data_IF_636167631595
#
_entry.id   IF_636167631595
#
_cell.length_a   1.000
_cell.length_b   1.000
_cell.length_c   1.000
_cell.angle_alpha   90.00
_cell.angle_beta   90.00
_cell.angle_gamma   90.00
#
_symmetry.space_group_name_H-M   'P 1'
#
loop_
_entity.id
_entity.type
_entity.pdbx_description
1 polymer ?
#
# COMPACT_ATOMS: atom_id res chain seq x y z
N UNK A 1 21.35 -34.07 -16.10
CA UNK A 1 20.52 -33.47 -14.85
C UNK A 1 19.23 -33.21 -15.23
N UNK A 2 18.54 -33.91 -14.73
CA UNK A 2 16.97 -33.67 -15.61
C UNK A 2 16.45 -32.36 -14.97
N UNK A 3 16.40 -30.99 -16.23
CA UNK A 3 15.77 -29.69 -15.89
C UNK A 3 14.22 -30.06 -15.35
N UNK A 4 14.14 -30.01 -14.10
CA UNK A 4 12.78 -29.79 -13.20
C UNK A 4 12.34 -28.69 -14.19
N UNK A 5 11.14 -28.86 -14.72
CA UNK A 5 10.32 -27.63 -15.18
C UNK A 5 8.79 -27.91 -14.50
N UNK A 6 8.24 -26.04 -14.10
CA UNK A 6 7.42 -26.06 -13.64
C UNK A 6 6.36 -25.17 -14.89
N UNK A 7 5.05 -25.33 -14.49
CA UNK A 7 4.12 -24.82 -14.84
C UNK A 7 3.53 -23.32 -14.29
N UNK A 8 3.39 -22.41 -14.35
CA UNK A 8 3.49 -21.30 -13.37
C UNK A 8 1.65 -21.15 -14.13
N UNK A 9 1.12 -20.20 -13.00
CA UNK A 9 -0.10 -20.39 -12.88
C UNK A 9 -0.80 -19.10 -12.37
N UNK A 10 -1.09 -18.38 -13.47
CA UNK A 10 -1.61 -16.80 -13.21
C UNK A 10 -3.04 -16.95 -12.87
N UNK A 11 -3.84 -15.64 -11.90
CA UNK A 11 -5.21 -15.57 -11.53
C UNK A 11 -5.80 -14.70 -11.07
N UNK A 12 -6.51 -13.57 -11.89
CA UNK A 12 -6.45 -12.29 -11.30
C UNK A 12 -7.96 -11.76 -12.01
N UNK A 13 -8.39 -11.24 -11.08
CA UNK A 13 -9.80 -10.09 -11.91
C UNK A 13 -11.36 -11.28 -11.39
N UNK A 14 -11.49 -11.65 -10.60
CA UNK A 14 -12.32 -12.88 -10.56
C UNK A 14 -13.62 -12.77 -8.98
N UNK A 15 -13.13 -11.68 -8.57
CA UNK A 15 -13.68 -10.93 -7.53
C UNK A 15 -14.95 -9.81 -7.64
N UNK A 16 -16.00 -9.31 -6.78
CA UNK A 16 -16.97 -7.97 -7.63
C UNK A 16 -17.05 -7.25 -5.67
N UNK A 17 -17.43 -5.87 -5.66
CA UNK A 17 -17.75 -5.37 -4.66
C UNK A 17 -18.71 -6.22 -3.70
N UNK A 18 -19.62 -6.95 -4.10
CA UNK A 18 -20.19 -7.97 -3.36
C UNK A 18 -20.02 -9.26 -3.06
N UNK A 19 -19.08 -9.93 -3.59
CA UNK A 19 -18.41 -10.95 -2.63
C UNK A 19 -17.35 -11.17 -3.92
N UNK A 20 -16.32 -12.64 -3.13
CA UNK A 20 -15.74 -13.62 -3.62
C UNK A 20 -14.12 -12.71 -3.31
N UNK A 21 -13.46 -13.51 -3.79
CA UNK A 21 -12.03 -13.14 -3.76
C UNK A 21 -10.95 -13.84 -4.15
N UNK A 22 -10.20 -13.36 -5.03
CA UNK A 22 -9.17 -13.99 -6.20
C UNK A 22 -8.10 -14.52 -5.16
N UNK A 23 -7.69 -14.52 -3.96
CA UNK A 23 -7.24 -15.20 -3.02
C UNK A 23 -7.93 -16.59 -2.35
N UNK A 24 -9.30 -16.50 -2.26
CA UNK A 24 -9.96 -17.53 -1.94
C UNK A 24 -10.48 -18.19 -3.10
N UNK A 25 -10.49 -18.28 -4.46
CA UNK A 25 -10.43 -18.60 -5.29
C UNK A 25 -9.48 -19.68 -5.46
N UNK A 26 -8.00 -19.16 -5.61
CA UNK A 26 -6.81 -19.67 -5.71
C UNK A 26 -6.30 -20.34 -4.71
N UNK A 27 -6.99 -20.47 -3.18
CA UNK A 27 -6.92 -21.28 -2.32
C UNK A 27 -7.65 -22.36 -2.64
N UNK A 28 -8.72 -22.62 -2.93
CA UNK A 28 -9.58 -23.51 -3.20
C UNK A 28 -9.41 -24.33 -4.34
N UNK A 29 -8.51 -23.50 -5.71
CA UNK A 29 -8.05 -24.06 -6.70
C UNK A 29 -6.90 -25.44 -6.35
N UNK A 30 -6.06 -24.69 -5.08
CA UNK A 30 -5.35 -25.16 -4.71
C UNK A 30 -5.10 -27.02 -3.49
N UNK A 31 -6.36 -26.46 -3.05
CA UNK A 31 -6.67 -27.66 -2.75
C UNK A 31 -7.68 -28.93 -3.38
N UNK A 32 -8.19 -28.47 -4.62
CA UNK A 32 -8.56 -28.91 -5.34
C UNK A 32 -7.56 -30.08 -6.31
N UNK A 33 -6.55 -29.11 -6.48
CA UNK A 33 -5.02 -30.20 -6.64
C UNK A 33 -4.48 -31.19 -6.01
N UNK A 34 -4.48 -30.34 -4.73
CA UNK A 34 -3.97 -31.62 -3.68
C UNK A 34 -4.74 -33.01 -3.55
N UNK A 35 -6.28 -32.66 -4.03
CA UNK A 35 -7.26 -34.10 -3.71
C UNK A 35 -6.81 -34.66 -5.09
N UNK A 36 -6.44 -34.70 -5.95
CA UNK A 36 -5.92 -35.50 -7.31
C UNK A 36 -4.27 -35.40 -7.03
N UNK A 37 -3.45 -35.13 -6.02
CA UNK A 37 -2.46 -35.67 -6.00
C UNK A 37 -1.17 -34.23 -7.04
N UNK A 38 -1.99 -33.58 -7.17
CA UNK A 38 -1.11 -32.28 -7.52
C UNK A 38 -0.65 -31.22 -6.72
N UNK A 39 0.92 -31.14 -5.96
CA UNK A 39 1.33 -29.79 -5.21
C UNK A 39 2.33 -28.95 -5.77
N UNK A 40 1.36 -28.03 -5.06
CA UNK A 40 2.36 -26.59 -5.26
C UNK A 40 3.27 -26.69 -4.89
N UNK A 41 4.72 -25.84 -5.56
CA UNK A 41 5.99 -25.64 -5.52
C UNK A 41 6.25 -24.26 -4.83
N UNK A 42 5.95 -24.48 -2.89
CA UNK A 42 6.38 -23.73 -2.46
C UNK A 42 4.79 -22.76 -1.75
N UNK A 43 5.19 -21.21 -1.79
CA UNK A 43 3.96 -20.47 -1.37
C UNK A 43 3.25 -19.67 -2.42
N UNK A 44 2.21 -19.91 -2.57
CA UNK A 44 1.04 -19.13 -3.87
C UNK A 44 1.86 -17.96 -3.31
N UNK A 45 2.09 -17.13 -4.24
CA UNK A 45 2.19 -15.77 -4.44
C UNK A 45 1.01 -14.50 -4.54
N UNK A 46 0.79 -13.43 -3.87
CA UNK A 46 -0.27 -12.54 -3.17
C UNK A 46 0.44 -11.12 -4.06
N UNK A 47 0.17 -10.76 -5.11
CA UNK A 47 0.93 -9.87 -5.99
C UNK A 47 0.11 -8.42 -5.64
N UNK A 48 0.48 -7.31 -4.98
CA UNK A 48 -0.50 -6.02 -5.61
C UNK A 48 0.07 -5.30 -6.67
N UNK A 49 -0.97 -4.72 -7.41
CA UNK A 49 -0.38 -4.25 -8.53
C UNK A 49 -0.88 -2.61 -8.11
N UNK A 50 -0.60 -1.86 -9.02
CA UNK A 50 -0.94 0.02 -9.04
C UNK A 50 -1.94 0.14 -8.15
N UNK A 51 -1.85 1.15 -7.35
CA UNK A 51 -2.61 1.28 -6.31
C UNK A 51 -4.05 2.31 -6.58
N UNK A 52 -3.65 3.14 -7.89
CA UNK A 52 -4.17 3.86 -8.92
C UNK A 52 -5.14 3.32 -10.16
N UNK A 53 -5.06 1.99 -10.11
CA UNK A 53 -5.83 1.53 -11.25
C UNK A 53 -7.56 1.54 -10.82
N UNK A 54 -7.82 2.10 -12.08
CA UNK A 54 -9.55 2.11 -11.56
C UNK A 54 -10.15 1.02 -12.09
N UNK A 55 -10.38 0.33 -12.46
CA UNK A 55 -10.77 -0.74 -12.47
C UNK A 55 -11.08 -2.22 -11.61
N UNK A 56 -9.87 -1.34 -10.74
CA UNK A 56 -9.84 -2.78 -9.72
C UNK A 56 -10.95 -2.63 -8.72
N UNK A 57 -11.74 -3.86 -7.73
CA UNK A 57 -12.96 -4.36 -7.23
C UNK A 57 -12.71 -3.89 -6.34
N UNK A 58 -11.57 -4.03 -5.69
CA UNK A 58 -10.93 -3.80 -4.02
C UNK A 58 -9.32 -3.05 -3.91
N UNK A 59 -8.52 -4.26 -3.28
CA UNK A 59 -6.84 -4.18 -3.43
C UNK A 59 -6.60 -4.65 -4.89
N UNK A 60 -5.95 -4.15 -5.63
CA UNK A 60 -5.65 -4.28 -6.97
C UNK A 60 -4.50 -5.52 -6.53
N UNK A 61 -4.72 -6.59 -7.06
CA UNK A 61 -3.84 -8.20 -6.93
C UNK A 61 -4.01 -9.00 -7.67
N UNK A 62 -2.99 -9.87 -8.43
CA UNK A 62 -3.04 -11.26 -9.06
C UNK A 62 -2.41 -12.01 -7.91
N UNK A 63 -2.97 -13.30 -8.25
CA UNK A 63 -2.78 -14.42 -7.56
C UNK A 63 -1.88 -15.17 -8.49
N UNK A 64 -0.71 -16.02 -8.02
CA UNK A 64 -0.20 -16.86 -8.68
C UNK A 64 0.42 -17.80 -8.15
N UNK A 65 0.81 -19.31 -8.58
CA UNK A 65 1.02 -20.25 -7.73
C UNK A 65 1.87 -21.34 -9.17
N UNK A 66 2.79 -21.92 -8.52
CA UNK A 66 3.39 -22.98 -9.40
C UNK A 66 3.24 -24.82 -9.35
N UNK A 67 3.44 -25.14 -10.18
CA UNK A 67 2.85 -27.26 -9.94
C UNK A 67 4.43 -27.27 -10.34
N UNK A 68 4.52 -28.81 -10.46
CA UNK A 68 5.77 -29.28 -11.56
C UNK A 68 5.06 -29.42 -12.98
N UNK A 69 5.68 -29.57 -14.09
CA UNK A 69 5.04 -29.45 -15.25
C UNK A 69 5.55 -30.84 -15.82
N UNK A 70 4.34 -31.78 -15.73
CA UNK A 70 4.31 -33.37 -15.28
C UNK A 70 3.11 -34.10 -16.56
N UNK A 71 3.10 -35.12 -16.49
CA UNK A 71 1.96 -35.93 -16.89
C UNK A 71 0.53 -35.39 -16.60
N UNK A 72 0.44 -34.65 -15.45
CA UNK A 72 -0.90 -34.34 -14.73
C UNK A 72 -0.90 -32.72 -15.00
N UNK A 73 -0.22 -32.12 -15.93
CA UNK A 73 -0.38 -30.70 -15.84
C UNK A 73 -1.43 -30.55 -17.10
N UNK A 74 -2.12 -31.24 -18.06
CA UNK A 74 -3.27 -30.85 -18.54
C UNK A 74 -4.56 -30.98 -17.65
N UNK A 75 -4.32 -32.10 -16.49
CA UNK A 75 -5.76 -32.00 -15.58
C UNK A 75 -5.49 -30.76 -15.06
N UNK A 76 -4.40 -30.18 -14.45
CA UNK A 76 -4.36 -29.14 -13.83
C UNK A 76 -5.18 -27.80 -14.47
N UNK A 77 -4.54 -27.45 -15.71
CA UNK A 77 -5.32 -26.83 -16.02
C UNK A 77 -6.82 -26.57 -16.34
N UNK A 78 -7.46 -28.36 -16.73
CA UNK A 78 -8.66 -28.05 -16.64
C UNK A 78 -9.38 -27.78 -14.93
N UNK A 79 -8.88 -27.86 -14.02
CA UNK A 79 -9.12 -28.09 -12.93
C UNK A 79 -8.85 -26.29 -12.75
N UNK A 80 -8.61 -25.65 -12.84
CA UNK A 80 -8.19 -24.38 -13.24
C UNK A 80 -9.14 -23.67 -13.92
N UNK A 81 -9.56 -24.09 -15.09
CA UNK A 81 -10.10 -23.55 -15.89
C UNK A 81 -11.59 -23.69 -15.16
N UNK A 82 -12.18 -24.84 -14.79
CA UNK A 82 -13.13 -25.22 -14.43
C UNK A 82 -13.32 -24.31 -13.04
N UNK A 83 -12.73 -24.52 -11.81
CA UNK A 83 -13.08 -23.64 -10.54
C UNK A 83 -12.96 -22.30 -11.55
N UNK A 84 -12.48 -21.64 -11.83
CA UNK A 84 -12.69 -20.16 -12.21
C UNK A 84 -13.99 -19.89 -13.02
N UNK A 85 -14.43 -20.93 -13.90
CA UNK A 85 -15.69 -20.72 -14.78
C UNK A 85 -17.05 -21.01 -13.60
N UNK A 86 -16.66 -21.19 -12.28
CA UNK A 86 -17.81 -21.61 -11.60
C UNK A 86 -17.64 -20.70 -10.09
N UNK A 87 -17.18 -20.26 -10.12
CA UNK A 87 -16.52 -19.44 -8.56
C UNK A 87 -16.78 -17.80 -9.69
N UNK A 88 -15.73 -17.26 -10.01
CA UNK A 88 -15.87 -16.25 -10.78
C UNK A 88 -17.15 -15.34 -10.82
N UNK A 89 -17.35 -13.98 -10.22
CA UNK A 89 -18.24 -13.51 -10.04
C UNK A 89 -19.27 -12.82 -11.61
N UNK A 90 -19.40 -13.58 -12.66
CA UNK A 90 -19.63 -12.87 -14.00
C UNK A 90 -20.74 -12.00 -13.73
N UNK A 91 -21.54 -12.07 -13.08
CA UNK A 91 -23.02 -11.03 -13.26
C UNK A 91 -22.29 -9.74 -12.74
N UNK A 92 -21.11 -10.03 -12.13
CA UNK A 92 -20.57 -8.07 -12.01
C UNK A 92 -19.76 -8.05 -13.21
N UNK A 93 -20.47 -6.80 -13.90
CA UNK A 93 -19.80 -6.29 -14.94
C UNK A 93 -18.42 -5.55 -15.02
N UNK A 94 -17.82 -5.27 -14.11
CA UNK A 94 -16.55 -5.01 -13.56
C UNK A 94 -15.56 -6.37 -13.11
N UNK A 95 -16.37 -7.30 -13.23
CA UNK A 95 -15.15 -8.40 -13.01
C UNK A 95 -15.06 -9.26 -14.26
N UNK A 96 -13.86 -9.49 -15.12
CA UNK A 96 -13.18 -9.77 -16.12
C UNK A 96 -11.78 -10.76 -15.51
N UNK A 97 -12.06 -12.34 -15.38
CA UNK A 97 -11.12 -12.90 -15.25
C UNK A 97 -10.30 -13.22 -15.96
N UNK A 98 -9.11 -13.68 -16.20
CA UNK A 98 -8.17 -13.81 -17.20
C UNK A 98 -7.18 -15.11 -16.03
N UNK A 99 -6.92 -15.94 -17.18
CA UNK A 99 -5.82 -17.15 -16.56
C UNK A 99 -4.73 -16.89 -17.18
N UNK A 100 -3.54 -17.33 -16.90
CA UNK A 100 -2.35 -17.38 -17.82
C UNK A 100 -2.00 -18.70 -17.46
N UNK A 101 -1.22 -19.87 -17.73
CA UNK A 101 -0.12 -20.51 -17.78
C UNK A 101 1.16 -20.50 -18.95
N UNK A 102 2.22 -20.70 -18.24
CA UNK A 102 3.36 -20.34 -18.63
C UNK A 102 4.54 -21.64 -18.05
N UNK A 103 5.11 -22.19 -19.02
CA UNK A 103 6.11 -23.18 -18.84
C UNK A 103 7.45 -22.93 -19.29
N UNK A 104 7.73 -21.68 -19.49
CA UNK A 104 9.23 -20.92 -19.53
C UNK A 104 9.77 -20.39 -18.15
N UNK A 105 10.94 -20.25 -18.52
CA UNK A 105 11.72 -19.21 -17.55
C UNK A 105 11.28 -18.03 -17.31
N UNK A 106 11.50 -17.18 -16.31
CA UNK A 106 10.94 -15.86 -16.21
C UNK A 106 12.35 -14.81 -16.76
N UNK A 107 11.47 -14.55 -17.27
CA UNK A 107 12.96 -13.82 -18.29
C UNK A 107 12.87 -12.22 -17.89
N UNK A 108 14.05 -11.45 -18.00
CA UNK A 108 13.81 -9.93 -17.51
C UNK A 108 12.77 -9.18 -17.99
N UNK A 109 12.51 -9.09 -19.34
CA UNK A 109 11.21 -8.67 -20.09
C UNK A 109 9.72 -8.86 -19.35
N UNK A 110 9.57 -10.36 -18.75
CA UNK A 110 8.72 -10.46 -17.96
C UNK A 110 9.13 -10.23 -16.55
N UNK A 111 10.53 -9.81 -16.17
CA UNK A 111 10.32 -8.73 -15.03
C UNK A 111 9.73 -7.18 -14.90
N UNK A 112 10.31 -6.57 -15.89
CA UNK A 112 9.92 -5.49 -16.91
C UNK A 112 8.27 -5.12 -16.85
N UNK A 113 7.75 -6.10 -17.28
CA UNK A 113 6.56 -5.81 -17.73
C UNK A 113 5.76 -6.44 -16.11
N UNK A 114 6.08 -6.87 -15.71
CA UNK A 114 5.73 -7.11 -13.75
C UNK A 114 6.07 -5.64 -13.27
N UNK A 115 7.19 -4.95 -13.23
CA UNK A 115 7.17 -3.62 -12.27
C UNK A 115 6.31 -2.48 -12.85
N UNK A 116 6.31 -3.00 -14.43
CA UNK A 116 5.38 -1.59 -15.20
C UNK A 116 3.81 -1.95 -14.64
N UNK A 117 3.49 -3.12 -14.57
CA UNK A 117 2.14 -2.81 -13.77
C UNK A 117 1.64 -2.40 -12.58
N UNK A 118 3.02 -2.62 -11.05
CA UNK A 118 3.04 -1.77 -10.58
C UNK A 118 3.16 -0.46 -10.52
N UNK A 119 3.89 0.31 -11.67
CA UNK A 119 4.28 1.54 -11.45
C UNK A 119 2.99 2.55 -12.51
N UNK A 120 2.47 1.90 -13.11
CA UNK A 120 2.19 1.97 -14.63
C UNK A 120 0.17 1.45 -14.69
N UNK A 121 -0.43 2.06 -15.96
CA UNK A 121 -1.24 0.97 -16.15
C UNK A 121 -0.93 0.54 -17.93
N UNK A 122 -1.23 -1.10 -18.27
CA UNK A 122 -1.24 -1.59 -19.13
C UNK A 122 -2.63 -1.95 -19.59
N UNK A 123 -2.83 -1.73 -20.98
CA UNK A 123 -3.99 -2.24 -21.62
C UNK A 123 -4.13 -3.73 -22.05
N UNK A 124 -5.39 -4.23 -21.85
CA UNK A 124 -5.27 -5.51 -22.41
C UNK A 124 -4.84 -5.79 -23.25
N UNK A 125 -4.92 -5.12 -24.32
CA UNK A 125 -4.08 -5.60 -25.89
C UNK A 125 -2.21 -5.34 -25.71
N UNK A 126 -1.89 -4.79 -25.23
CA UNK A 126 -0.60 -4.66 -24.54
C UNK A 126 -0.67 -6.27 -23.62
N UNK A 127 -1.02 -6.38 -22.89
CA UNK A 127 -1.40 -7.85 -21.97
C UNK A 127 -1.00 -9.22 -23.33
N UNK A 128 -2.23 -8.77 -24.39
CA UNK A 128 -2.27 -9.40 -25.11
C UNK A 128 -0.92 -10.19 -25.74
N UNK A 129 -0.82 -9.11 -26.57
CA UNK A 129 0.85 -8.68 -27.29
C UNK A 129 1.82 -9.45 -26.85
N UNK A 130 2.11 -8.64 -25.09
CA UNK A 130 3.26 -9.79 -24.45
C UNK A 130 3.52 -10.81 -24.02
N UNK A 131 2.08 -11.37 -23.46
CA UNK A 131 1.62 -13.09 -22.91
C UNK A 131 2.03 -13.99 -24.32
N UNK A 132 1.65 -13.70 -25.54
CA UNK A 132 1.79 -14.68 -26.99
C UNK A 132 3.36 -14.28 -27.08
N UNK A 133 3.60 -13.32 -27.31
CA UNK A 133 5.19 -12.72 -27.46
C UNK A 133 6.15 -14.01 -26.76
N UNK A 134 5.79 -13.79 -25.75
CA UNK A 134 6.29 -14.94 -24.57
C UNK A 134 6.05 -16.45 -24.43
N UNK A 135 5.21 -16.57 -25.41
CA UNK A 135 4.55 -18.12 -25.20
C UNK A 135 3.95 -18.39 -23.95
N UNK A 136 3.40 -17.64 -23.56
CA UNK A 136 1.80 -17.88 -22.31
C UNK A 136 0.43 -18.06 -23.14
N UNK A 137 0.31 -19.12 -22.44
CA UNK A 137 -1.14 -19.47 -22.69
C UNK A 137 -2.16 -18.78 -22.05
N UNK A 138 -2.89 -17.70 -22.76
CA UNK A 138 -3.98 -16.97 -22.36
C UNK A 138 -5.74 -17.17 -22.32
N UNK A 139 -6.07 -17.76 -21.29
CA UNK A 139 -7.58 -17.60 -20.95
C UNK A 139 -8.35 -15.94 -20.52
N UNK A 140 -9.11 -16.15 -21.23
CA UNK A 140 -9.89 -14.75 -21.02
C UNK A 140 -11.41 -14.94 -20.88
N UNK A 141 -11.98 -14.64 -19.84
CA UNK A 141 -13.49 -14.76 -19.59
C UNK A 141 -14.20 -12.94 -19.47
N UNK A 142 -14.91 -13.17 -20.62
CA UNK A 142 -15.32 -12.21 -20.88
C UNK A 142 -14.11 -10.97 -21.49
N UNK A 143 -13.83 -9.63 -21.14
CA UNK A 143 -13.28 -9.12 -21.25
C UNK A 143 -11.50 -9.24 -21.18
N UNK A 144 -11.53 -10.28 -20.50
CA UNK A 144 -10.38 -11.09 -19.93
C UNK A 144 -9.17 -10.08 -18.96
N UNK A 145 -9.41 -8.57 -18.88
CA UNK A 145 -8.59 -8.18 -18.16
C UNK A 145 -7.73 -8.91 -17.02
N UNK A 146 -8.07 -9.59 -16.31
CA UNK A 146 -7.20 -10.10 -14.97
C UNK A 146 -5.88 -11.09 -15.87
N UNK A 147 -5.99 -10.82 -17.50
CA UNK A 147 -4.24 -11.41 -17.69
C UNK A 147 -3.13 -10.72 -17.13
N UNK A 148 -3.98 -9.27 -17.49
CA UNK A 148 -2.71 -8.22 -16.97
C UNK A 148 -2.05 -8.29 -15.53
N UNK A 149 -2.79 -8.98 -14.34
CA UNK A 149 -2.49 -9.15 -13.08
C UNK A 149 -1.84 -10.74 -12.79
N UNK A 150 -2.85 -11.48 -14.03
CA UNK A 150 -2.06 -13.04 -13.79
C UNK A 150 -0.61 -13.16 -14.72
N UNK A 151 -0.46 -12.34 -15.72
CA UNK A 151 0.96 -12.48 -16.08
C UNK A 151 2.24 -11.93 -15.12
N UNK A 152 1.84 -10.41 -14.72
CA UNK A 152 2.48 -9.47 -13.32
C UNK A 152 2.75 -10.33 -11.93
N UNK A 153 1.74 -11.04 -11.79
CA UNK A 153 2.16 -12.07 -10.38
C UNK A 153 3.02 -12.92 -10.67
N UNK A 154 3.08 -13.87 -11.95
CA UNK A 154 4.02 -14.80 -12.78
C UNK A 154 5.06 -14.12 -12.44
N UNK A 155 5.48 -13.32 -13.18
CA UNK A 155 7.25 -12.56 -13.29
C UNK A 155 7.29 -12.10 -12.48
N UNK A 156 7.04 -11.06 -11.34
CA UNK A 156 7.47 -10.20 -10.52
C UNK A 156 8.27 -10.99 -9.59
N UNK A 157 9.79 -10.66 -9.21
CA UNK A 157 10.74 -11.14 -8.79
C UNK A 157 10.38 -10.10 -7.31
N UNK A 158 10.33 -11.13 -5.88
CA UNK A 158 10.10 -10.91 -4.61
C UNK A 158 11.40 -10.89 -3.91
N UNK A 159 12.36 -10.03 -3.72
CA UNK A 159 13.77 -9.83 -2.96
C UNK A 159 13.42 -9.25 -1.90
N UNK A 160 12.54 -8.40 -2.04
CA UNK A 160 11.41 -7.43 -0.09
C UNK A 160 10.30 -8.00 -0.59
N UNK A 161 9.91 -9.03 0.83
CA UNK A 161 8.53 -9.32 0.91
C UNK A 161 8.68 -9.98 2.12
N UNK A 162 6.81 -9.87 2.10
CA UNK A 162 5.68 -11.01 3.48
C UNK A 162 5.19 -12.04 3.02
N UNK A 163 4.59 -12.11 4.42
CA UNK A 163 3.66 -13.37 3.82
C UNK A 163 2.49 -12.90 4.30
N UNK A 164 1.35 -13.30 4.41
CA UNK A 164 -0.02 -12.79 4.47
C UNK A 164 -0.90 -14.04 5.02
N UNK A 165 -0.96 -14.75 5.92
CA UNK A 165 -2.08 -15.75 6.33
C UNK A 165 -3.57 -15.32 5.95
N UNK A 166 -4.45 -15.83 5.22
CA UNK A 166 -6.02 -15.61 5.24
C UNK A 166 -6.75 -17.14 5.53
N UNK A 167 -7.48 -16.96 6.78
CA UNK A 167 -8.40 -17.47 7.06
C UNK A 167 -10.07 -17.40 6.14
N UNK A 168 -10.41 -18.46 5.72
CA UNK A 168 -11.40 -18.36 4.87
C UNK A 168 -12.74 -18.87 5.81
N UNK A 169 -13.82 -18.20 5.49
CA UNK A 169 -14.92 -18.52 5.94
C UNK A 169 -15.73 -19.67 5.46
N UNK A 170 -16.99 -20.28 6.06
CA UNK A 170 -17.50 -20.94 5.26
C UNK A 170 -18.88 -20.87 4.62
N UNK A 171 -19.10 -21.18 3.42
CA UNK A 171 -20.37 -20.13 2.33
C UNK A 171 -21.23 -20.06 3.08
N UNK A 172 -21.78 -20.48 4.19
CA UNK A 172 -23.21 -19.88 4.88
C UNK A 172 -22.71 -18.67 5.79
N UNK A 173 -21.38 -18.38 6.18
CA UNK A 173 -21.39 -17.03 6.64
C UNK A 173 -20.38 -15.60 5.45
N UNK A 174 -20.68 -15.85 4.19
CA UNK A 174 -20.48 -14.99 3.34
C UNK A 174 -21.93 -13.63 3.70
N UNK A 175 -20.78 -12.77 3.46
CA UNK A 175 -21.86 -11.55 3.90
C UNK A 175 -22.21 -10.91 5.58
N UNK A 176 -21.94 -12.10 5.89
CA UNK A 176 -22.74 -11.67 7.52
C UNK A 176 -21.83 -11.40 8.38
N UNK A 177 -21.84 -10.76 9.51
CA UNK A 177 -20.83 -10.15 10.43
C UNK A 177 -20.08 -11.65 10.80
N UNK A 178 -18.80 -11.16 11.17
CA UNK A 178 -17.54 -12.14 11.65
C UNK A 178 -17.47 -11.69 13.38
N UNK A 179 -17.42 -13.00 13.62
CA UNK A 179 -17.09 -13.78 15.11
C UNK A 179 -15.63 -13.54 15.29
N UNK A 180 -14.69 -12.55 15.54
CA UNK A 180 -13.57 -12.80 16.08
C UNK A 180 -13.26 -12.43 17.72
N UNK A 181 -13.04 -13.03 18.49
CA UNK A 181 -12.51 -12.82 19.46
C UNK A 181 -11.45 -11.35 20.01
N UNK A 182 -11.92 -10.05 19.66
CA UNK A 182 -11.11 -9.40 19.83
C UNK A 182 -9.77 -8.97 20.88
N UNK A 183 -9.95 -9.76 22.00
CA UNK A 183 -8.97 -9.37 22.93
C UNK A 183 -7.85 -10.36 22.83
N UNK A 184 -8.18 -11.82 21.94
CA UNK A 184 -7.52 -12.68 21.12
C UNK A 184 -5.95 -12.02 20.49
N UNK A 185 -6.74 -10.95 19.70
CA UNK A 185 -6.28 -10.27 18.64
C UNK A 185 -5.09 -9.29 19.05
N UNK A 186 -6.00 -8.36 20.16
CA UNK A 186 -4.45 -7.65 21.05
C UNK A 186 -3.53 -8.63 21.38
N UNK A 187 -4.33 -9.60 22.06
CA UNK A 187 -2.73 -10.69 22.39
C UNK A 187 -2.23 -11.05 21.80
N UNK A 188 -2.56 -11.06 20.61
CA UNK A 188 -1.43 -12.20 19.48
C UNK A 188 -0.86 -10.77 19.17
N UNK A 189 -0.96 -9.33 18.38
CA UNK A 189 -0.48 -8.52 18.65
C UNK A 189 0.78 -8.15 19.30
N UNK A 190 -0.03 -8.00 20.66
CA UNK A 190 1.81 -8.32 21.70
C UNK A 190 2.09 -8.87 21.61
N UNK A 191 1.93 -10.19 21.63
CA UNK A 191 2.68 -11.04 21.43
C UNK A 191 3.86 -11.68 20.46
N UNK A 192 3.65 -11.27 19.35
CA UNK A 192 4.27 -11.30 18.12
C UNK A 192 4.81 -10.00 17.51
N UNK A 193 4.38 -9.10 17.90
CA UNK A 193 4.98 -7.48 17.22
C UNK A 193 6.61 -7.58 17.31
N UNK A 194 7.17 -7.21 16.69
CA UNK A 194 7.20 -7.11 15.52
C UNK A 194 7.06 -7.66 14.32
N UNK A 195 6.91 -8.68 14.39
CA UNK A 195 7.38 -10.35 13.59
C UNK A 195 6.34 -10.11 12.97
N UNK A 196 5.01 -10.27 12.92
CA UNK A 196 4.04 -9.42 12.76
C UNK A 196 3.21 -8.37 12.86
N UNK A 197 2.63 -7.10 11.76
CA UNK A 197 2.65 -6.13 12.06
C UNK A 197 1.12 -6.00 11.22
N UNK A 198 0.76 -4.32 11.68
CA UNK A 198 -0.54 -3.97 11.12
C UNK A 198 -1.94 -4.81 11.21
N UNK A 199 -2.05 -5.28 12.46
CA UNK A 199 -2.85 -6.34 12.94
C UNK A 199 -4.06 -5.39 13.92
N UNK A 200 -3.24 -4.42 14.30
CA UNK A 200 -4.39 -3.06 15.17
C UNK A 200 -3.67 -1.94 15.00
N UNK A 201 -4.69 -1.08 15.13
CA UNK A 201 -4.86 0.60 15.09
C UNK A 201 -4.89 1.20 16.40
N UNK A 202 -3.94 0.87 17.06
CA UNK A 202 -4.51 1.33 18.61
C UNK A 202 -4.42 3.10 18.51
N UNK A 203 -4.20 3.45 17.67
CA UNK A 203 -4.62 5.20 17.84
C UNK A 203 -6.40 5.26 17.62
N UNK A 204 -6.91 4.14 16.67
CA UNK A 204 -8.12 4.18 16.60
C UNK A 204 -9.14 3.06 16.94
N UNK A 205 -8.58 2.34 18.12
CA UNK A 205 -9.29 1.40 18.56
C UNK A 205 -9.44 0.37 17.36
N UNK A 206 -9.24 0.39 16.42
CA UNK A 206 -9.19 -0.58 15.37
C UNK A 206 -8.61 -1.86 14.98
N UNK A 207 -9.23 -3.19 14.70
CA UNK A 207 -9.17 -4.12 14.28
C UNK A 207 -8.72 -4.22 13.08
N UNK A 208 -7.16 -4.01 12.39
CA UNK A 208 -7.12 -4.76 10.96
C UNK A 208 -7.18 -5.59 10.47
N UNK A 209 -6.83 -6.63 10.80
CA UNK A 209 -7.04 -7.93 10.33
C UNK A 209 -8.30 -8.71 9.82
N UNK A 210 -9.84 -7.82 10.68
CA UNK A 210 -11.22 -7.92 10.27
C UNK A 210 -11.20 -7.26 8.90
N UNK A 211 -11.64 -7.73 7.37
CA UNK A 211 -11.95 -7.14 6.44
C UNK A 211 -13.13 -6.32 6.39
N UNK A 212 -13.44 -5.21 5.78
CA UNK A 212 -14.57 -4.19 6.05
C UNK A 212 -15.41 -4.73 4.37
N UNK A 213 -15.30 -5.64 4.01
CA UNK A 213 -15.66 -5.69 2.93
C UNK A 213 -16.94 -7.56 2.81
N UNK A 214 -17.75 -8.07 2.12
CA UNK A 214 -18.68 -8.94 2.25
C UNK A 214 -17.50 -9.81 1.40
N UNK A 215 -16.51 -10.29 1.87
CA UNK A 215 -15.26 -11.50 1.06
C UNK A 215 -15.84 -12.65 1.75
N UNK A 216 -14.87 -13.73 1.38
CA UNK A 216 -15.11 -14.98 2.26
C UNK A 216 -13.77 -15.01 3.06
N UNK A 217 -12.92 -13.74 3.13
CA UNK A 217 -11.80 -13.68 4.07
C UNK A 217 -12.29 -13.35 5.38
N UNK A 218 -12.14 -14.51 6.67
CA UNK A 218 -12.85 -14.06 7.58
C UNK A 218 -11.66 -13.04 8.35
N UNK A 219 -10.09 -13.26 8.47
CA UNK A 219 -9.00 -12.36 8.65
C UNK A 219 -7.94 -12.49 7.91
N UNK A 220 -7.09 -11.71 8.24
CA UNK A 220 -5.59 -11.44 7.51
C UNK A 220 -4.78 -11.27 8.59
N UNK A 221 -3.86 -12.02 8.53
CA UNK A 221 -2.32 -11.44 9.60
C UNK A 221 -0.91 -11.57 8.61
N UNK A 222 -0.37 -10.15 8.43
CA UNK A 222 0.81 -10.28 7.76
C UNK A 222 2.05 -10.02 8.58
N UNK A 223 3.25 -11.04 7.62
CA UNK A 223 4.27 -10.94 8.98
C UNK A 223 5.76 -11.36 7.82
N UNK A 224 6.85 -10.73 8.56
CA UNK A 224 7.95 -11.66 7.96
C UNK A 224 8.17 -13.03 7.68
N UNK A 225 7.47 -13.81 8.59
CA UNK A 225 7.98 -14.79 8.39
C UNK A 225 7.02 -15.71 8.73
N UNK A 226 6.86 -17.12 7.95
CA UNK A 226 5.95 -18.09 8.38
C UNK A 226 5.83 -18.35 9.56
N UNK A 227 7.09 -18.79 10.46
CA UNK A 227 6.49 -19.31 11.78
C UNK A 227 6.22 -18.14 12.82
N UNK A 228 5.97 -16.75 12.80
CA UNK A 228 5.38 -15.83 13.49
C UNK A 228 3.60 -15.80 13.07
N UNK A 229 3.57 -16.32 11.53
CA UNK A 229 2.16 -16.61 10.90
C UNK A 229 1.39 -17.52 12.21
N UNK A 230 2.32 -19.08 11.83
CA UNK A 230 1.89 -20.32 13.00
C UNK A 230 1.55 -19.64 14.32
N UNK A 231 2.80 -18.61 14.88
CA UNK A 231 2.53 -18.55 16.47
C UNK A 231 1.05 -17.79 16.30
N UNK A 232 0.94 -16.28 15.42
CA UNK A 232 -0.43 -15.73 15.68
C UNK A 232 -1.51 -16.67 15.10
N UNK A 233 -1.53 -17.33 13.91
CA UNK A 233 -2.97 -18.26 14.20
C UNK A 233 -3.52 -19.05 15.44
N UNK A 234 -2.46 -19.62 16.48
CA UNK A 234 -2.49 -20.11 17.35
C UNK A 234 -3.48 -19.43 18.68
N UNK A 235 -3.20 -17.86 18.51
CA UNK A 235 -2.99 -16.75 19.70
C UNK A 235 -4.40 -16.26 19.51
N UNK A 236 -5.05 -15.90 18.11
CA UNK A 236 -6.07 -15.73 17.65
C UNK A 236 -7.71 -16.57 17.68
N UNK A 237 -8.54 -16.58 18.19
CA UNK A 237 -10.12 -17.41 18.69
C UNK A 237 -11.06 -16.72 17.82
N UNK A 238 -11.61 -17.39 17.44
CA UNK A 238 -13.13 -17.17 16.20
C UNK A 238 -13.84 -17.86 16.98
N UNK A 239 -15.10 -17.46 16.95
CA UNK A 239 -16.73 -18.03 17.38
C UNK A 239 -17.50 -18.62 15.94
N UNK A 240 -16.54 -18.39 15.32
CA UNK A 240 -17.49 -19.07 13.79
C UNK A 240 -16.75 -20.64 13.11
N UNK A 241 -16.80 -21.38 12.53
CA UNK A 241 -16.24 -21.78 11.85
C UNK A 241 -15.34 -21.29 10.25
N UNK A 242 -13.67 -21.70 10.65
CA UNK A 242 -12.52 -21.42 9.23
C UNK A 242 -13.08 -22.55 8.73
N UNK A 243 -13.27 -22.82 7.51
CA UNK A 243 -13.29 -23.56 6.12
C UNK A 243 -11.99 -23.66 5.76
N UNK A 244 -10.76 -23.00 5.52
CA UNK A 244 -9.75 -23.33 5.34
C UNK A 244 -8.33 -21.95 5.84
N UNK A 245 -6.89 -22.28 5.92
CA UNK A 245 -6.23 -21.13 5.59
C UNK A 245 -5.32 -21.16 4.72
N UNK A 246 -5.15 -19.95 4.10
CA UNK A 246 -3.76 -19.82 3.50
C UNK A 246 -2.79 -19.04 3.45
N UNK A 247 -1.60 -19.38 3.20
CA UNK A 247 -0.27 -18.48 3.46
C UNK A 247 0.25 -17.86 2.10
N UNK A 248 0.34 -16.73 1.72
CA UNK A 248 0.32 -16.37 0.30
C UNK A 248 1.70 -15.16 0.85
N UNK A 249 2.85 -15.40 -0.30
CA UNK A 249 3.93 -15.04 -0.28
C UNK A 249 3.65 -13.40 -0.87
N UNK A 250 4.29 -12.61 -0.63
CA UNK A 250 3.47 -11.05 -0.90
C UNK A 250 4.90 -9.92 -1.36
N UNK A 251 4.11 -9.03 -2.19
CA UNK A 251 4.96 -8.10 -1.94
C UNK A 251 4.26 -6.65 -1.01
N UNK A 252 3.35 -6.97 -0.46
CA UNK A 252 2.49 -5.84 0.79
C UNK A 252 3.63 -5.53 1.27
N UNK A 253 3.43 -4.07 1.83
CA UNK A 253 4.29 -3.44 3.11
C UNK A 253 5.80 -3.44 2.31
N UNK A 254 5.79 -3.49 0.95
CA UNK A 254 7.62 -3.71 0.63
C UNK A 254 8.09 -2.44 0.18
N UNK A 255 6.75 -1.21 0.33
CA UNK A 255 7.33 0.15 -1.05
C UNK A 255 7.80 -0.24 -2.78
N UNK A 256 7.50 -1.42 -2.72
CA UNK A 256 7.79 -2.13 -4.25
C UNK A 256 7.65 -0.89 -5.12
N UNK A 257 5.98 -0.10 -4.95
CA UNK A 257 5.40 0.64 -5.65
C UNK A 257 5.99 2.16 -6.02
N UNK A 258 7.25 2.32 -5.19
CA UNK A 258 7.78 3.47 -4.86
C UNK A 258 8.81 3.80 -5.71
N UNK A 259 9.17 4.63 -6.78
CA UNK A 259 9.78 4.73 -7.70
C UNK A 259 10.82 5.98 -6.87
N UNK A 260 12.09 5.94 -6.80
CA UNK A 260 12.99 7.01 -6.90
C UNK A 260 12.69 8.05 -7.71
N UNK A 261 12.79 9.42 -7.57
CA UNK A 261 12.66 10.64 -8.24
C UNK A 261 13.69 11.61 -7.43
N UNK A 262 14.77 12.59 -8.31
CA UNK A 262 15.18 13.71 -7.80
C UNK A 262 14.78 14.94 -7.89
N UNK A 263 13.61 15.18 -9.10
CA UNK A 263 12.94 16.03 -9.11
C UNK A 263 11.29 15.77 -9.33
N UNK A 264 10.25 16.72 -9.29
CA UNK A 264 8.97 17.24 -9.01
C UNK A 264 8.54 16.81 -10.20
N UNK A 265 9.70 17.22 -11.43
CA UNK A 265 8.93 17.94 -12.64
C UNK A 265 9.19 16.73 -13.31
N UNK A 266 9.55 15.49 -13.10
CA UNK A 266 9.67 14.62 -13.89
C UNK A 266 8.31 13.55 -13.44
N UNK A 267 7.65 13.82 -11.93
CA UNK A 267 6.69 12.83 -11.87
C UNK A 267 5.21 12.75 -12.23
N UNK A 268 4.92 11.71 -12.65
CA UNK A 268 3.83 11.66 -13.94
C UNK A 268 2.60 11.20 -12.89
N UNK A 269 0.92 11.80 -13.33
CA UNK A 269 0.11 11.05 -12.55
C UNK A 269 0.12 9.40 -13.19
N UNK A 270 -0.85 9.03 -11.72
CA UNK A 270 -0.74 7.65 -11.49
C UNK A 270 0.49 6.53 -11.09
N UNK A 271 1.75 7.23 -10.87
CA UNK A 271 2.92 7.06 -10.59
C UNK A 271 3.24 7.30 -9.15
N UNK A 272 3.94 6.65 -8.10
CA UNK A 272 4.18 6.60 -6.86
C UNK A 272 5.69 6.85 -6.76
N UNK A 273 5.75 7.65 -5.63
CA UNK A 273 7.26 8.32 -5.56
C UNK A 273 7.93 8.55 -4.72
N UNK A 274 8.93 8.46 -4.26
CA UNK A 274 10.08 9.30 -3.25
C UNK A 274 10.60 10.30 -3.90
N UNK A 275 10.09 11.54 -3.27
CA UNK A 275 10.65 12.70 -3.48
C UNK A 275 11.12 13.96 -2.19
N UNK A 276 12.12 14.33 -2.23
CA UNK A 276 12.40 15.30 -1.78
C UNK A 276 12.22 16.87 -1.97
N UNK A 277 11.42 17.53 -1.24
CA UNK A 277 10.85 18.51 -1.52
C UNK A 277 10.65 19.94 -0.11
N UNK A 278 10.94 21.26 -0.61
CA UNK A 278 10.69 21.84 0.48
C UNK A 278 9.23 22.22 0.78
N UNK A 279 8.96 22.91 1.85
CA UNK A 279 7.55 22.51 1.93
C UNK A 279 7.15 24.89 1.32
N UNK A 280 6.12 24.67 0.65
CA UNK A 280 5.92 25.80 -0.05
C UNK A 280 5.12 27.14 1.08
N UNK A 281 3.89 26.43 1.45
CA UNK A 281 2.93 27.23 1.92
C UNK A 281 2.50 26.20 3.40
N UNK A 282 1.88 27.29 4.39
CA UNK A 282 1.36 26.55 5.51
C UNK A 282 0.44 25.00 5.10
N UNK A 283 0.05 24.26 5.61
CA UNK A 283 -1.12 23.56 5.20
C UNK A 283 -2.57 24.08 5.25
N UNK A 284 -3.78 23.79 4.64
CA UNK A 284 -5.09 24.30 4.60
C UNK A 284 -5.40 22.88 4.76
N UNK A 285 -6.76 23.05 5.48
CA UNK A 285 -7.86 22.48 5.58
C UNK A 285 -9.04 22.73 4.74
N UNK A 286 -9.55 21.99 4.41
CA UNK A 286 -11.47 22.28 3.31
C UNK A 286 -12.02 21.36 3.80
N UNK A 287 -13.02 21.59 3.28
CA UNK A 287 -14.17 21.32 3.74
C UNK A 287 -14.26 19.55 3.59
N UNK A 288 -15.05 18.67 4.61
CA UNK A 288 -14.43 17.41 4.42
C UNK A 288 -12.90 16.71 5.52
N UNK A 289 -12.48 17.72 6.36
CA UNK A 289 -11.33 17.63 6.63
C UNK A 289 -10.21 17.54 6.13
N UNK A 290 -9.70 16.81 4.58
CA UNK A 290 -8.49 16.90 4.30
C UNK A 290 -7.59 18.13 4.21
N UNK A 291 -6.55 17.46 4.05
CA UNK A 291 -5.53 19.07 4.11
C UNK A 291 -4.78 19.07 3.27
N UNK A 292 -4.04 19.98 2.98
CA UNK A 292 -3.21 20.18 1.32
C UNK A 292 -2.28 21.34 1.52
N UNK A 293 -1.18 21.30 0.79
CA UNK A 293 0.18 22.00 1.08
C UNK A 293 1.00 21.59 -0.52
N UNK A 294 1.73 23.21 -0.41
CA UNK A 294 2.40 22.64 -1.68
C UNK A 294 4.37 22.23 -1.31
N UNK A 295 4.43 21.52 -1.67
CA UNK A 295 6.22 21.22 -1.67
C UNK A 295 6.61 21.95 -3.32
N UNK A 296 8.01 21.83 -3.05
CA UNK A 296 8.93 22.68 -4.40
C UNK A 296 10.08 22.25 -4.37
N UNK A 297 10.94 22.11 -5.79
CA UNK A 297 12.41 21.82 -5.66
C UNK A 297 12.67 23.20 -6.75
N UNK A 298 14.21 23.21 -7.36
CA UNK A 298 14.38 23.83 -8.28
C UNK A 298 13.95 23.13 -9.87
N UNK A 299 13.17 21.98 -9.80
CA UNK A 299 12.28 21.58 -11.13
C UNK A 299 10.71 22.09 -11.48
N UNK A 300 10.38 22.08 -10.24
CA UNK A 300 8.48 22.28 -9.71
C UNK A 300 8.11 22.73 -8.31
N UNK A 301 6.94 22.59 -8.82
CA UNK A 301 5.90 22.10 -7.14
C UNK A 301 4.73 21.12 -7.73
N UNK A 302 4.56 20.85 -6.43
CA UNK A 302 3.44 19.77 -6.90
C UNK A 302 2.22 20.06 -5.04
N UNK A 303 0.56 19.59 -5.54
CA UNK A 303 0.35 19.87 -4.20
C UNK A 303 0.50 18.36 -3.50
N UNK A 304 0.47 18.40 -2.34
CA UNK A 304 0.73 17.55 -1.37
C UNK A 304 -0.63 17.08 -1.22
N UNK A 305 -1.64 16.01 -0.38
CA UNK A 305 -2.65 15.64 -0.01
C UNK A 305 -2.79 15.06 0.91
N UNK A 306 -3.44 15.01 2.62
CA UNK A 306 -3.56 14.06 3.06
C UNK A 306 -4.57 14.01 3.64
N UNK A 307 -5.66 12.85 3.39
CA UNK A 307 -7.10 13.03 3.58
C UNK A 307 -7.59 12.70 5.02
N UNK A 308 -8.81 12.68 4.83
CA UNK A 308 -9.92 12.63 6.00
C UNK A 308 -8.88 11.01 7.18
N UNK A 309 -9.15 10.27 6.20
CA UNK A 309 -8.87 8.77 6.89
C UNK A 309 -7.86 8.48 7.67
N UNK A 310 -6.79 9.31 7.31
CA UNK A 310 -5.10 9.87 7.89
C UNK A 310 -5.17 9.73 9.16
N UNK A 311 -6.44 10.72 9.82
CA UNK A 311 -6.93 10.79 11.01
C UNK A 311 -5.60 11.90 11.91
N UNK A 312 -5.06 11.00 12.65
CA UNK A 312 -3.60 11.72 13.35
C UNK A 312 -2.53 12.08 12.71
N UNK A 313 -2.65 11.61 11.70
CA UNK A 313 -1.33 11.96 10.57
C UNK A 313 -1.68 13.18 9.85
N UNK A 314 -2.69 13.18 9.35
CA UNK A 314 -2.95 14.83 9.11
C UNK A 314 -2.35 15.75 10.53
N UNK A 315 -2.87 15.84 11.59
CA UNK A 315 -2.56 16.66 12.99
C UNK A 315 -0.81 16.52 12.42
N UNK A 316 -0.23 15.96 12.77
CA UNK A 316 0.96 16.03 11.93
C UNK A 316 1.72 16.75 10.96
N UNK A 317 1.05 16.99 9.71
CA UNK A 317 1.01 17.17 8.51
C UNK A 317 0.69 18.68 9.06
N UNK A 318 -0.60 19.31 9.85
CA UNK A 318 -0.75 20.86 10.03
C UNK A 318 0.48 21.62 10.56
N UNK A 319 1.34 20.74 11.61
CA UNK A 319 2.42 21.26 11.78
C UNK A 319 3.82 21.74 11.11
N UNK A 320 3.41 21.15 9.84
CA UNK A 320 4.20 21.61 8.75
C UNK A 320 4.54 23.23 8.61
N UNK A 321 5.13 23.83 7.82
CA UNK A 321 5.48 25.37 7.72
C UNK A 321 6.42 25.60 6.64
N UNK A 322 6.22 26.68 6.12
CA UNK A 322 7.47 27.16 4.81
C UNK A 322 8.21 27.04 4.92
N UNK A 323 9.47 26.18 4.39
CA UNK A 323 11.01 26.39 4.44
C UNK A 323 11.45 25.24 5.43
N UNK A 324 10.00 23.67 5.72
CA UNK A 324 10.84 22.64 6.12
C UNK A 324 10.90 21.81 5.07
N UNK A 325 11.95 20.99 4.78
CA UNK A 325 12.36 20.21 3.84
C UNK A 325 12.08 18.90 4.52
N UNK A 326 11.41 17.74 3.34
CA UNK A 326 10.79 16.43 4.04
C UNK A 326 11.21 15.83 2.28
N UNK A 327 11.42 14.46 2.71
CA UNK A 327 11.41 13.12 1.94
C UNK A 327 9.81 12.51 2.49
N UNK A 328 9.21 12.81 0.85
CA UNK A 328 8.17 12.00 0.55
C UNK A 328 7.79 10.82 0.11
N UNK A 329 6.88 10.29 0.74
CA UNK A 329 6.33 9.01 -0.25
C UNK A 329 5.13 8.87 -0.77
N UNK A 330 4.83 8.75 -1.42
CA UNK A 330 3.35 8.81 -1.86
C UNK A 330 3.19 8.67 -3.37
N UNK A 331 1.27 8.65 -3.80
CA UNK A 331 1.12 8.66 -5.49
C UNK A 331 0.23 9.76 -5.70
N UNK A 332 0.46 9.91 -7.05
CA UNK A 332 -0.18 11.25 -8.00
C UNK A 332 -1.79 10.31 -8.32
N UNK A 333 -2.88 10.78 -7.98
CA UNK A 333 -4.17 10.51 -8.01
C UNK A 333 -4.85 11.20 -9.54
N UNK A 334 -5.96 11.04 -9.79
CA UNK A 334 -6.70 11.28 -11.02
C UNK A 334 -6.46 13.38 -10.75
N UNK A 335 -6.41 13.72 -10.05
CA UNK A 335 -6.39 15.28 -9.54
C UNK A 335 -5.10 15.81 -9.80
N UNK A 336 -3.90 15.46 -10.06
CA UNK A 336 -2.21 15.49 -10.01
C UNK A 336 -2.18 16.08 -8.78
N UNK A 337 -2.53 15.77 -7.49
CA UNK A 337 -2.01 15.75 -5.81
C UNK A 337 -1.57 14.47 -5.73
N UNK A 338 -0.36 14.93 -5.04
CA UNK A 338 0.56 14.10 -4.08
C UNK A 338 0.11 13.14 -2.87
N UNK A 339 -0.78 12.19 -2.86
CA UNK A 339 -1.36 11.45 -1.78
C UNK A 339 -0.46 10.63 -1.08
N UNK A 340 -0.13 11.74 0.36
CA UNK A 340 1.14 11.09 1.14
C UNK A 340 1.14 10.00 1.82
N UNK A 341 1.59 9.19 1.64
CA UNK A 341 1.95 8.07 3.00
C UNK A 341 2.61 7.56 4.03
N UNK A 342 3.59 8.71 3.83
CA UNK A 342 4.85 8.62 4.90
C UNK A 342 5.80 10.26 4.11
N UNK A 343 6.10 10.36 5.25
CA UNK A 343 7.50 11.18 5.17
C UNK A 343 8.20 11.04 6.45
N UNK A 344 9.62 11.79 5.81
CA UNK A 344 10.35 12.22 6.73
C UNK A 344 10.87 13.47 7.10
N UNK A 345 10.95 13.89 8.13
CA UNK A 345 11.62 15.11 8.16
C UNK A 345 13.06 14.79 7.77
N UNK A 346 13.46 15.79 6.71
CA UNK A 346 15.08 16.15 6.88
C UNK A 346 15.14 17.62 7.66
N UNK A 347 14.92 18.05 7.48
CA UNK A 347 15.06 19.41 8.34
C UNK A 347 13.98 20.65 7.98
N UNK A 348 13.61 20.73 9.51
CA UNK A 348 12.71 21.98 10.36
C UNK A 348 13.07 23.16 10.28
N UNK A 349 12.29 24.16 9.64
CA UNK A 349 12.06 25.19 9.69
C UNK A 349 11.64 25.54 11.02
N UNK A 350 12.62 25.87 12.17
CA UNK A 350 12.03 25.88 13.14
C UNK A 350 12.11 27.08 14.25
N UNK A 351 12.83 28.10 13.13
CA UNK A 351 13.04 30.07 13.87
C UNK A 351 11.99 30.44 13.20
N UNK A 352 11.80 31.08 14.18
CA UNK A 352 10.28 32.56 13.69
C UNK A 352 11.10 33.66 14.31
N UNK A 353 11.13 34.79 12.96
CA UNK A 353 11.63 36.14 13.64
C UNK A 353 10.88 36.78 13.87
N UNK A 354 10.97 37.63 15.35
CA UNK A 354 9.92 38.48 15.69
C UNK A 354 10.68 39.98 16.22
N UNK A 355 9.92 40.64 16.46
CA UNK A 355 10.46 41.96 16.46
C UNK A 355 11.48 41.89 18.30
N UNK A 356 12.44 42.84 18.24
CA UNK A 356 12.96 42.63 19.70
C UNK A 356 12.16 42.99 20.89
N UNK A 357 12.88 42.76 21.94
CA UNK A 357 12.03 42.97 23.49
C UNK A 357 13.00 43.86 24.03
N UNK A 358 11.98 44.97 23.98
CA UNK A 358 12.15 46.49 25.11
C UNK A 358 13.19 45.51 26.86
N UNK A 359 13.87 46.64 26.67
CA UNK A 359 14.30 46.63 28.45
C UNK A 359 13.65 46.46 29.34
N UNK A 360 12.42 47.55 29.01
CA UNK A 360 11.20 47.16 30.07
C UNK A 360 10.56 45.92 30.12
N UNK A 361 10.83 45.17 29.05
CA UNK A 361 10.46 43.40 29.09
C UNK A 361 9.02 43.48 28.40
N UNK A 362 8.53 44.45 27.65
CA UNK A 362 7.62 44.58 26.20
C UNK A 362 8.24 44.26 25.15
N UNK A 363 7.70 43.44 24.28
CA UNK A 363 7.98 43.07 23.10
C UNK A 363 7.33 44.28 22.21
N UNK A 364 8.57 45.10 21.18
CA UNK A 364 8.69 46.12 20.49
C UNK A 364 7.38 46.17 19.16
N UNK A 365 7.16 47.36 18.91
CA UNK A 365 6.29 47.37 17.55
C UNK A 365 7.06 47.96 15.85
N UNK A 366 7.04 47.50 15.11
CA UNK A 366 7.49 48.10 14.13
C UNK A 366 7.19 50.11 14.05
N UNK A 367 7.97 50.50 14.12
CA UNK A 367 8.24 52.03 13.82
C UNK A 367 7.75 52.82 11.98
N UNK A 368 7.77 51.77 11.42
CA UNK A 368 7.34 51.60 10.56
C UNK A 368 8.66 51.43 8.53
N UNK A 369 8.29 51.28 7.74
CA UNK A 369 9.89 50.93 6.85
C UNK A 369 10.42 51.69 7.03
N UNK A 370 11.64 50.75 7.31
CA UNK A 370 13.23 51.58 8.06
C UNK A 370 13.33 52.39 9.28
N UNK A 371 12.27 51.98 9.74
CA UNK A 371 12.05 53.23 10.94
C UNK A 371 12.51 52.21 12.42
N UNK A 372 12.85 51.41 12.36
CA UNK A 372 13.71 50.46 13.52
C UNK A 372 12.01 50.09 14.25
N UNK A 373 12.41 50.15 15.15
CA UNK A 373 10.90 49.20 16.57
C UNK A 373 10.99 50.00 17.34
N UNK A 374 9.73 50.63 18.06
CA UNK A 374 9.48 51.29 19.05
C UNK A 374 8.46 50.63 20.29
N UNK A 375 8.99 50.85 21.46
CA UNK A 375 8.16 50.18 22.21
C UNK A 375 6.88 50.58 22.61
N UNK A 376 5.84 50.42 22.86
CA UNK A 376 4.82 51.05 23.12
C UNK A 376 4.11 51.14 24.76
N UNK A 377 5.11 50.72 25.44
CA UNK A 377 4.94 51.11 27.29
C UNK A 377 6.05 51.98 27.66
N UNK A 378 7.13 52.16 27.09
CA UNK A 378 7.76 53.63 27.81
C UNK A 378 8.36 53.97 26.43
N UNK A 379 7.91 54.01 25.36
CA UNK A 379 8.61 55.13 24.42
C UNK A 379 9.91 55.03 23.79
N UNK A 380 10.31 53.61 24.22
CA UNK A 380 12.19 53.44 23.89
C UNK A 380 12.01 53.16 21.87
N UNK A 381 12.88 53.67 21.48
CA UNK A 381 13.44 53.77 20.08
C UNK A 381 14.37 52.17 19.88
N UNK A 382 14.48 51.39 18.79
CA UNK A 382 15.67 51.25 17.94
C UNK A 382 15.53 51.52 16.98
N UNK A 383 16.69 51.96 16.33
CA UNK A 383 17.21 52.22 14.65
C UNK A 383 17.43 51.40 14.13
N UNK A 384 17.30 49.42 14.45
CA UNK A 384 17.52 48.64 13.91
C UNK A 384 16.71 47.91 13.25
N UNK A 385 16.42 47.57 12.29
CA UNK A 385 15.69 46.44 11.35
C UNK A 385 15.30 45.58 11.95
N UNK A 386 16.68 44.62 12.25
CA UNK A 386 16.42 43.04 12.36
C UNK A 386 15.57 42.91 13.31
N UNK A 387 15.19 42.04 13.21
CA UNK A 387 13.90 40.70 14.18
C UNK A 387 14.94 39.59 14.43
N UNK A 388 14.72 39.60 15.56
CA UNK A 388 15.42 38.35 17.01
C UNK A 388 15.07 37.08 16.43
N UNK A 389 15.75 36.49 16.21
CA UNK A 389 15.68 34.81 15.87
C UNK A 389 14.62 34.00 17.43
N UNK A 390 13.60 33.41 17.20
CA UNK A 390 13.44 32.78 18.14
C UNK A 390 13.01 31.28 17.82
N UNK A 391 13.44 30.58 18.21
CA UNK A 391 13.54 28.78 18.31
C UNK A 391 11.93 28.52 18.14
N UNK A 392 11.05 27.94 17.81
CA UNK A 392 9.71 27.59 17.78
C UNK A 392 9.63 25.94 18.19
N UNK A 393 9.01 25.70 19.24
CA UNK A 393 8.91 24.05 20.12
C UNK A 393 7.59 23.29 18.92
N UNK A 394 8.43 22.14 18.17
CA UNK A 394 7.47 21.67 17.36
C UNK A 394 7.45 19.97 17.42
N UNK A 395 6.22 19.88 17.18
CA UNK A 395 5.71 17.62 17.31
C UNK A 395 6.41 16.97 16.35
N UNK A 396 7.22 18.08 15.15
CA UNK A 396 7.72 17.01 14.42
C UNK A 396 9.20 17.31 14.51
N UNK A 397 10.16 16.25 14.38
CA UNK A 397 11.81 16.02 14.73
C UNK A 397 12.42 15.68 13.37
N UNK A 398 13.37 16.63 13.61
CA UNK A 398 14.69 16.31 12.82
C UNK A 398 15.04 14.15 12.04
N UNK A 399 14.56 13.56 11.30
CA UNK A 399 15.16 12.78 10.92
C UNK A 399 14.22 12.03 11.27
N UNK A 400 13.07 12.09 12.12
CA UNK A 400 12.13 11.19 11.77
C UNK A 400 10.94 10.77 11.09
N UNK A 401 10.51 9.92 11.14
CA UNK A 401 9.92 9.43 10.05
C UNK A 401 7.94 9.46 10.53
N UNK A 402 6.98 9.81 9.72
CA UNK A 402 6.00 9.77 10.26
C UNK A 402 4.73 9.16 9.17
N UNK A 403 3.91 8.21 8.94
CA UNK A 403 3.30 7.35 8.66
C UNK A 403 1.57 7.25 8.73
N UNK A 404 0.95 7.01 7.68
CA UNK A 404 -0.11 6.65 8.16
C UNK A 404 -1.09 5.86 8.70
N UNK A 405 -2.12 5.90 9.52
CA UNK A 405 -2.54 5.19 10.39
C UNK A 405 -2.54 3.68 9.90
N UNK A 406 -2.46 2.47 10.66
CA UNK A 406 -3.19 1.12 9.84
C UNK A 406 -4.16 1.20 9.08
N UNK A 407 -5.21 1.59 9.64
CA UNK A 407 -6.64 2.07 9.03
C UNK A 407 -6.63 2.51 7.83
N UNK A 408 -5.91 3.21 7.43
CA UNK A 408 -5.60 3.85 6.12
C UNK A 408 -4.21 3.70 5.36
N UNK A 409 -3.83 3.14 5.62
CA UNK A 409 -2.47 2.22 4.96
C UNK A 409 -3.11 1.35 3.93
N UNK A 410 -2.48 1.99 2.87
CA UNK A 410 -2.37 1.34 1.67
C UNK A 410 -1.55 0.06 1.51
N UNK A 411 -1.99 -1.21 0.82
CA UNK A 411 -1.43 -2.11 1.10
C UNK A 411 0.27 -2.66 0.54
N UNK A 412 0.82 -1.54 -0.60
CA UNK A 412 2.23 -2.32 -0.79
C UNK A 412 2.70 -0.41 0.14
N UNK A 413 2.68 0.11 0.75
CA UNK A 413 3.14 0.87 1.83
C UNK A 413 3.83 0.34 2.94
N UNK A 414 4.97 0.45 3.21
CA UNK A 414 5.84 -0.20 4.14
C UNK A 414 6.15 0.36 5.31
N UNK A 415 5.58 -0.17 6.40
CA UNK A 415 5.76 0.39 7.85
C UNK A 415 6.50 0.75 8.66
N UNK A 416 7.27 1.76 9.18
CA UNK A 416 8.23 2.00 9.71
C UNK A 416 8.92 0.89 10.27
N UNK A 417 7.87 0.05 10.95
CA UNK A 417 8.67 -1.17 12.12
C UNK A 417 9.42 -1.89 11.05
N UNK A 418 9.40 -1.70 9.90
CA UNK A 418 9.93 -2.87 8.71
C UNK A 418 10.94 -2.41 8.20
N UNK A 419 11.30 -0.63 8.33
CA UNK A 419 12.55 0.16 7.81
C UNK A 419 13.34 -0.28 8.24
N UNK A 420 14.65 -0.35 7.83
CA UNK A 420 16.00 -0.32 8.25
C UNK A 420 16.44 1.30 8.70
N UNK A 421 16.24 1.23 10.06
CA UNK A 421 16.46 3.11 9.91
C UNK A 421 17.82 3.57 11.03
#
# INVERSE_FOLDING_TARGET
MILIKYLHIGIDDTDSPDGMCTTYLACHIIDKLKEVGIEIVGYPRLIRLNPFARFKTRGNGGVAFKILNDDKTDLAKKIVLDEVEKLAMFDCDNTNPGVVFYDGEITDEMVEYSFKAIYSFITIKEAEEFGNSIGCELHKFKKGRGIIGSIAAIGLPLEDFTYELLAYRVPENYGTKRHIDYDSVYLMDRETYPETFENVDYSEDYIAIEPKTPCPVLYGIRSNTVEALERAKKIVRVEEPVENYCIFKTNQHTDMHIQKTDDIASMKQFGCYEVVGTVKNKPTIIDGGHMFFYIFDDSGEIECGAYEPTKNFRKLVSDLRPGDILKLFGGIGEQNTFNIEKFQVVKLNDVEYKNPICECGKRMTSAGKNKGFKCKKCGNKINDNKKVPIKIFRKLKNGQFYETPVSARRHLSKPICRMDL
#
